data_IF_474765646821
#
_entry.id   IF_474765646821
#
_cell.length_a   1.000
_cell.length_b   1.000
_cell.length_c   1.000
_cell.angle_alpha   90.00
_cell.angle_beta   90.00
_cell.angle_gamma   90.00
#
_symmetry.space_group_name_H-M   'P 1'
#
loop_
_entity.id
_entity.type
_entity.pdbx_description
1 polymer ?
#
# COMPACT_ATOMS: atom_id res chain seq x y z
N UNK A 1 1.94 -19.76 -10.37
CA UNK A 1 1.46 -17.92 -10.11
C UNK A 1 2.44 -18.35 -8.21
N UNK A 2 3.41 -16.77 -8.14
CA UNK A 2 3.82 -17.12 -7.01
C UNK A 2 3.19 -16.09 -5.89
N UNK A 3 2.73 -17.25 -4.74
CA UNK A 3 2.64 -16.78 -3.09
C UNK A 3 3.03 -16.11 -3.04
N UNK A 4 4.32 -15.48 -3.65
CA UNK A 4 5.16 -14.57 -3.02
C UNK A 4 5.18 -12.74 -3.70
N UNK A 5 4.21 -13.26 -4.79
CA UNK A 5 4.49 -12.11 -5.57
C UNK A 5 3.63 -10.79 -4.68
N UNK A 6 4.47 -9.58 -5.29
CA UNK A 6 4.40 -8.25 -4.35
C UNK A 6 4.09 -7.25 -5.63
N UNK A 7 3.68 -6.32 -5.44
CA UNK A 7 2.43 -5.75 -5.74
C UNK A 7 3.42 -4.13 -5.13
N UNK A 8 3.49 -3.07 -6.44
CA UNK A 8 4.12 -1.44 -6.20
C UNK A 8 2.74 -0.65 -5.72
N UNK A 9 2.93 -0.37 -4.67
CA UNK A 9 1.54 -0.05 -4.12
C UNK A 9 2.10 2.01 -3.83
N UNK A 10 1.40 2.43 -3.97
CA UNK A 10 1.70 3.94 -3.96
C UNK A 10 0.77 4.76 -2.73
N UNK A 11 1.11 5.24 -1.56
CA UNK A 11 0.39 5.59 -0.69
C UNK A 11 0.41 7.31 -0.65
N UNK A 12 -0.79 7.85 -0.87
CA UNK A 12 -0.03 9.39 -0.78
C UNK A 12 -0.70 10.00 0.45
N UNK A 13 -0.14 10.80 0.87
CA UNK A 13 -0.30 11.48 2.20
C UNK A 13 -0.61 13.14 1.92
N UNK A 14 -1.50 13.49 2.99
CA UNK A 14 -1.81 15.41 2.97
C UNK A 14 -0.49 15.39 2.68
N UNK A 15 -0.36 16.84 2.29
CA UNK A 15 1.07 17.59 1.71
C UNK A 15 1.49 17.14 0.63
N UNK A 16 1.23 16.22 -0.33
CA UNK A 16 1.40 15.52 -1.88
C UNK A 16 2.80 14.69 -1.40
N UNK A 17 3.16 14.37 -0.36
CA UNK A 17 4.00 13.06 -0.21
C UNK A 17 3.76 11.99 -0.95
N UNK A 18 4.17 11.63 -1.49
CA UNK A 18 3.96 9.75 -1.82
C UNK A 18 5.18 8.59 -1.25
N UNK A 19 4.36 7.63 -0.71
CA UNK A 19 5.54 6.03 -0.33
C UNK A 19 4.80 5.63 -1.15
N UNK A 20 6.64 5.17 -2.14
CA UNK A 20 5.83 3.33 -2.60
C UNK A 20 6.61 2.52 -1.89
N UNK A 21 5.76 1.07 -1.87
CA UNK A 21 6.26 0.20 -1.00
C UNK A 21 5.70 -0.77 -1.90
N UNK A 22 6.03 -2.05 -1.87
CA UNK A 22 6.00 -3.30 -2.43
C UNK A 22 5.83 -4.28 -1.13
N UNK A 23 4.44 -4.44 -1.84
CA UNK A 23 3.40 -5.18 -0.67
C UNK A 23 3.59 -6.65 -1.60
N UNK A 24 3.13 -7.38 -0.23
CA UNK A 24 2.55 -8.85 -0.57
C UNK A 24 1.04 -8.54 -0.52
N UNK A 25 0.58 -9.58 -1.28
CA UNK A 25 -1.33 -9.40 -1.47
C UNK A 25 -1.78 -9.85 0.18
N UNK A 26 -1.07 -10.49 0.81
CA UNK A 26 -1.74 -10.41 2.47
C UNK A 26 -1.61 -8.80 3.41
N UNK A 27 -0.35 -8.05 2.99
CA UNK A 27 -0.10 -6.82 3.30
C UNK A 27 -0.83 -5.75 2.93
N UNK A 28 -1.30 -6.18 1.59
CA UNK A 28 -1.87 -4.88 0.97
C UNK A 28 -3.40 -5.17 1.50
N UNK A 29 -3.72 -6.38 1.59
CA UNK A 29 -5.10 -6.26 1.89
C UNK A 29 -5.75 -5.67 3.22
N UNK A 30 -4.53 -5.98 4.47
CA UNK A 30 -4.86 -6.00 5.70
C UNK A 30 -4.15 -4.29 5.57
N UNK A 31 -3.49 -3.89 5.18
CA UNK A 31 -3.68 -2.47 4.92
C UNK A 31 -4.70 -1.42 4.23
N UNK A 32 -5.39 -1.96 3.12
CA UNK A 32 -6.65 -1.51 2.81
C UNK A 32 -7.62 -1.87 3.70
N UNK A 33 -7.59 -2.89 4.38
CA UNK A 33 -9.16 -3.64 5.27
C UNK A 33 -8.67 -2.18 6.03
N UNK A 34 -7.27 -1.94 6.68
CA UNK A 34 -7.05 -0.59 8.18
C UNK A 34 -7.53 0.86 7.62
N UNK A 35 -7.24 0.82 6.31
CA UNK A 35 -7.48 2.16 5.74
C UNK A 35 -9.21 2.40 5.94
N UNK A 36 -9.68 1.50 5.10
CA UNK A 36 -11.17 1.24 4.95
C UNK A 36 -11.85 1.53 6.50
N UNK A 37 -11.78 1.10 7.49
CA UNK A 37 -12.33 1.06 8.55
C UNK A 37 -12.41 2.04 9.53
N UNK A 38 -10.85 2.63 9.45
CA UNK A 38 -10.47 3.99 10.14
C UNK A 38 -10.85 3.80 11.15
N UNK A 39 -10.10 2.84 12.00
CA UNK A 39 -10.21 2.92 13.74
C UNK A 39 -8.79 2.88 14.16
N UNK A 40 -7.71 2.77 13.07
CA UNK A 40 -6.37 2.78 13.69
C UNK A 40 -6.03 4.21 13.64
N UNK A 41 -4.99 4.52 14.28
CA UNK A 41 -4.22 6.13 13.72
C UNK A 41 -3.22 5.40 13.12
N UNK A 42 -2.27 4.51 13.46
CA UNK A 42 -0.76 3.74 12.81
C UNK A 42 -0.89 2.23 12.34
N UNK A 43 -0.78 2.16 11.91
CA UNK A 43 -0.85 0.99 11.16
C UNK A 43 0.63 0.21 10.82
N UNK A 44 1.60 -0.49 11.01
CA UNK A 44 2.55 -1.09 10.69
C UNK A 44 2.56 -1.82 9.44
N UNK A 45 2.95 -1.68 8.28
CA UNK A 45 3.27 -2.50 7.02
C UNK A 45 4.85 -3.15 6.75
N UNK A 46 3.98 -4.09 6.64
CA UNK A 46 5.10 -4.63 6.12
C UNK A 46 6.05 -4.85 4.84
N UNK A 47 6.48 -3.91 4.30
CA UNK A 47 6.90 -4.00 2.55
C UNK A 47 8.04 -5.49 2.26
N UNK A 48 8.69 -5.46 1.59
CA UNK A 48 9.47 -6.33 1.07
C UNK A 48 10.88 -5.77 1.50
N UNK A 49 11.09 -4.19 1.33
CA UNK A 49 12.06 -4.17 2.05
C UNK A 49 12.45 -3.73 3.76
N UNK A 50 11.68 -3.86 4.29
CA UNK A 50 11.47 -3.56 5.51
C UNK A 50 9.77 -3.51 6.12
N UNK A 51 9.62 -2.59 7.24
CA UNK A 51 8.69 -2.56 7.73
C UNK A 51 8.33 -1.17 8.00
N UNK A 52 7.29 -0.05 7.69
CA UNK A 52 6.86 1.27 7.96
C UNK A 52 6.02 1.37 9.07
N UNK A 53 5.50 2.19 9.50
CA UNK A 53 4.83 2.64 10.71
C UNK A 53 4.22 3.90 9.79
N UNK A 54 2.70 3.88 9.42
CA UNK A 54 1.92 4.50 8.83
C UNK A 54 0.54 5.02 9.34
N UNK A 55 0.33 6.80 8.97
CA UNK A 55 -0.49 7.43 10.10
C UNK A 55 -1.16 7.16 9.18
N UNK A 56 -1.99 6.88 9.35
CA UNK A 56 -3.94 6.24 8.67
C UNK A 56 -4.29 7.51 8.81
N UNK A 57 -4.34 8.61 9.55
CA UNK A 57 -5.20 9.38 9.31
C UNK A 57 -4.42 10.58 8.79
N UNK A 58 -3.37 10.09 8.16
CA UNK A 58 -2.36 11.53 6.99
C UNK A 58 -2.79 10.65 5.60
N UNK A 59 -3.07 9.62 5.59
CA UNK A 59 -3.59 9.17 4.17
C UNK A 59 -4.71 9.46 3.09
N UNK A 60 -4.17 9.62 1.96
CA UNK A 60 -5.55 10.29 1.24
C UNK A 60 -5.76 9.03 0.29
N UNK A 61 -4.92 8.44 -0.19
CA UNK A 61 -5.30 7.10 -1.32
C UNK A 61 -4.36 6.35 -0.75
N UNK A 62 -4.55 5.15 -1.61
CA UNK A 62 -3.63 3.65 -1.57
C UNK A 62 -4.09 3.66 -3.09
N UNK A 63 -2.75 3.80 -4.12
CA UNK A 63 -2.71 3.31 -5.49
C UNK A 63 -2.33 1.74 -5.62
N UNK A 64 -2.73 0.98 -5.97
CA UNK A 64 -1.49 -0.39 -6.47
C UNK A 64 -1.97 -0.40 -8.04
N UNK A 65 -0.51 -0.51 -8.49
CA UNK A 65 -0.19 -0.48 -9.56
C UNK A 65 0.35 -1.82 -10.36
N UNK A 66 -0.17 -1.95 -11.37
CA UNK A 66 -0.82 -3.41 -12.20
C UNK A 66 0.41 -3.77 -12.67
N UNK A 67 0.60 -4.60 -12.59
CA UNK A 67 2.33 -5.41 -13.05
C UNK A 67 1.83 -5.35 -14.57
N UNK A 68 0.84 -6.04 -15.19
CA UNK A 68 0.03 -5.69 -16.42
C UNK A 68 -0.05 -4.77 -17.28
N UNK A 69 1.63 -4.24 -17.90
CA UNK A 69 1.41 -3.46 -18.11
C UNK A 69 0.66 -3.32 -19.38
N UNK A 70 -0.50 -3.32 -19.58
CA UNK A 70 -0.94 -3.12 -20.70
C UNK A 70 -0.98 -1.89 -21.71
N UNK A 71 0.23 -1.83 -22.33
CA UNK A 71 0.28 -0.67 -23.40
C UNK A 71 -1.09 -0.73 -24.55
N UNK A 72 -1.36 -1.57 -24.39
CA UNK A 72 -2.22 -1.36 -25.90
C UNK A 72 -3.07 -0.59 -25.59
N UNK A 73 -2.99 0.14 -25.32
CA UNK A 73 -4.59 1.55 -25.43
C UNK A 73 -3.76 2.96 -26.22
#
# INVERSE_FOLDING_TARGET
MSPNAVRRTAVGFHGGQVLSLRLSEEALTALSDTLKAGKERWVEVEASDGAVLVDVGQVVYLRVESDDQRIGF
#
